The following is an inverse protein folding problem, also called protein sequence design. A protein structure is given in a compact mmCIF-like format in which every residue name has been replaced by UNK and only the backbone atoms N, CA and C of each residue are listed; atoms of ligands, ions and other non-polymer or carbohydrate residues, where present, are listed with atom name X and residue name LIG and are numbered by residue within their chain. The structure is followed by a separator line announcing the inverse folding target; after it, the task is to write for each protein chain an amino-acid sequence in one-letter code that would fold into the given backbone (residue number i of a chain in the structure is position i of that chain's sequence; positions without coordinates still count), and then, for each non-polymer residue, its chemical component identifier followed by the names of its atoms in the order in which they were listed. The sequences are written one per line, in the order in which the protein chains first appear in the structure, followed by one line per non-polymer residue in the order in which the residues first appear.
data_IF_822577109766
#
_entry.id   IF_822577109766
#
_cell.length_a   1.000
_cell.length_b   1.000
_cell.length_c   1.000
_cell.angle_alpha   90.00
_cell.angle_beta   90.00
_cell.angle_gamma   90.00
#
_symmetry.space_group_name_H-M   'P 1'
#
loop_
_entity.id
_entity.type
_entity.pdbx_description
1 polymer ?
#
# COMPACT_ATOMS: atom_id res chain seq x y z
N UNK A 1 -2.28 -10.97 -8.24
CA UNK A 1 -1.28 -11.17 -7.14
C UNK A 1 0.28 -10.38 -7.78
N UNK A 2 0.70 -9.70 -7.02
CA UNK A 2 1.76 -8.63 -7.21
C UNK A 2 2.51 -9.94 -7.81
N UNK A 3 3.70 -9.54 -8.63
CA UNK A 3 4.88 -10.12 -9.40
C UNK A 3 6.13 -9.63 -7.82
N UNK A 4 6.45 -10.83 -7.65
CA UNK A 4 7.83 -11.18 -6.11
C UNK A 4 8.74 -10.08 -6.60
N UNK A 5 8.91 -9.56 -7.76
CA UNK A 5 9.64 -8.19 -8.22
C UNK A 5 9.19 -6.84 -7.14
N UNK A 6 7.82 -7.19 -7.44
CA UNK A 6 6.68 -5.67 -6.77
C UNK A 6 6.41 -5.74 -5.13
N UNK A 7 6.98 -6.76 -5.02
CA UNK A 7 7.04 -6.92 -2.84
C UNK A 7 8.17 -6.29 -2.10
N UNK A 8 7.49 -5.60 -1.35
CA UNK A 8 8.31 -5.37 -0.17
C UNK A 8 8.42 -6.61 0.78
N UNK A 9 9.21 -7.69 0.83
CA UNK A 9 9.19 -9.06 1.61
C UNK A 9 10.60 -8.81 3.08
N UNK A 10 11.39 -8.06 2.64
CA UNK A 10 12.49 -7.93 3.53
C UNK A 10 12.16 -6.61 5.05
N UNK A 11 11.87 -7.03 6.17
CA UNK A 11 11.70 -6.17 7.79
C UNK A 11 12.53 -4.87 7.31
N UNK A 12 13.89 -4.87 6.59
CA UNK A 12 14.46 -3.69 6.57
C UNK A 12 13.84 -2.91 5.18
N UNK A 13 13.80 -2.97 4.48
CA UNK A 13 12.42 -2.35 3.27
C UNK A 13 11.80 -1.20 4.15
N UNK A 14 10.89 -2.48 5.14
CA UNK A 14 9.92 -1.29 5.78
C UNK A 14 10.73 -0.60 6.72
N UNK A 15 11.50 -0.65 7.27
CA UNK A 15 12.34 -0.21 8.79
C UNK A 15 12.81 1.26 7.64
N UNK A 16 13.74 1.07 6.48
CA UNK A 16 13.61 2.58 5.95
C UNK A 16 12.84 3.28 5.45
N UNK A 17 11.79 2.27 4.99
CA UNK A 17 10.84 3.49 4.47
C UNK A 17 9.68 4.24 5.72
N UNK A 18 9.78 3.68 6.80
CA UNK A 18 8.99 4.08 7.62
C UNK A 18 10.21 5.22 8.47
N UNK A 19 11.52 5.39 8.49
CA UNK A 19 12.23 6.35 8.80
C UNK A 19 12.86 7.14 8.10
N UNK A 20 12.81 7.24 6.58
CA UNK A 20 12.90 7.90 5.48
C UNK A 20 12.00 8.59 4.94
N UNK A 21 10.69 7.84 4.78
CA UNK A 21 9.75 8.06 3.72
C UNK A 21 9.01 9.26 4.34
N UNK A 22 8.28 9.56 2.92
CA UNK A 22 7.10 10.75 2.76
C UNK A 22 6.14 10.05 3.00
N UNK A 23 4.67 10.66 3.54
CA UNK A 23 3.27 10.18 3.88
C UNK A 23 2.14 10.64 3.25
N UNK A 24 1.41 10.13 2.98
CA UNK A 24 -0.08 10.59 2.50
C UNK A 24 -1.46 9.62 3.07
N UNK A 25 -2.31 10.21 3.66
CA UNK A 25 -2.93 9.80 4.63
C UNK A 25 -4.62 9.91 4.04
N UNK A 26 -5.61 9.12 4.40
CA UNK A 26 -6.90 9.70 4.91
C UNK A 26 -7.60 8.32 6.12
N UNK A 27 -8.81 8.48 6.46
CA UNK A 27 -9.16 8.01 7.03
C UNK A 27 -9.28 6.32 7.55
N UNK A 28 -8.61 5.62 6.41
CA UNK A 28 -8.32 4.24 6.37
C UNK A 28 -7.17 4.04 6.51
N UNK A 29 -5.86 4.51 5.65
CA UNK A 29 -5.12 4.11 5.48
C UNK A 29 -4.20 5.73 5.16
N UNK A 30 -2.77 4.97 5.52
CA UNK A 30 -1.84 5.68 5.60
C UNK A 30 -0.30 4.87 4.62
N UNK A 31 -0.38 5.66 3.45
CA UNK A 31 0.78 5.48 2.28
C UNK A 31 1.95 6.00 2.72
N UNK A 32 2.97 5.44 3.06
CA UNK A 32 4.43 6.12 2.90
C UNK A 32 5.54 4.94 1.80
N UNK A 33 6.11 6.55 1.14
CA UNK A 33 6.80 6.38 0.10
C UNK A 33 8.40 7.10 0.20
N UNK A 34 8.99 6.10 -0.55
CA UNK A 34 10.71 6.47 -0.89
C UNK A 34 10.80 6.22 -2.02
N UNK A 35 11.68 7.34 -2.91
CA UNK A 35 12.56 6.98 -3.76
C UNK A 35 13.25 5.80 -3.91
N UNK A 36 13.38 5.45 -5.20
CA UNK A 36 14.63 3.93 -5.09
C UNK A 36 14.84 4.02 -6.71
N UNK A 37 16.42 3.50 -6.96
CA UNK A 37 16.57 3.58 -8.21
C UNK A 37 16.14 2.00 -8.52
N UNK A 38 15.34 1.41 -8.18
CA UNK A 38 14.88 0.00 -8.86
C UNK A 38 14.24 0.18 -10.03
N UNK A 39 14.20 -0.85 -10.61
CA UNK A 39 13.46 -0.81 -11.92
C UNK A 39 11.89 -0.61 -12.09
N UNK A 40 11.61 -1.93 -10.42
CA UNK A 40 10.07 -1.87 -10.72
C UNK A 40 9.64 -1.50 -8.97
N UNK A 41 9.11 -0.53 -9.36
CA UNK A 41 8.39 -0.23 -7.55
C UNK A 41 8.18 -1.26 -6.71
N UNK A 42 8.18 -1.53 -5.48
CA UNK A 42 8.23 -2.54 -4.64
C UNK A 42 6.68 -1.74 -3.67
N UNK A 43 6.14 -2.86 -3.38
CA UNK A 43 4.93 -2.74 -2.88
C UNK A 43 4.45 -3.45 -1.40
N UNK A 44 4.42 -2.98 -0.32
CA UNK A 44 4.08 -3.54 1.18
C UNK A 44 3.20 -3.29 1.67
N UNK A 45 2.61 -4.10 2.28
CA UNK A 45 1.41 -3.97 2.91
C UNK A 45 1.86 -4.19 4.61
N UNK A 46 0.90 -3.14 5.64
CA UNK A 46 0.88 -3.63 7.28
C UNK A 46 -0.45 -2.90 7.59
N UNK A 47 -0.91 -4.92 7.97
CA UNK A 47 -2.44 -4.26 8.21
C UNK A 47 -2.59 -4.24 9.92
N UNK A 48 -3.24 -3.62 10.29
CA UNK A 48 -3.28 -3.73 11.90
C UNK A 48 -3.79 -4.36 12.03
N UNK A 49 -4.02 -5.30 13.44
CA UNK A 49 -4.13 -6.47 14.45
C UNK A 49 -5.55 -5.96 14.78
N UNK A 50 -5.62 -4.34 14.97
CA UNK A 50 -6.72 -3.96 15.54
C UNK A 50 -7.62 -4.04 14.88
N UNK A 51 -7.56 -4.35 13.30
CA UNK A 51 -8.54 -4.35 12.20
C UNK A 51 -10.02 -5.68 12.45
N UNK A 52 -9.30 -6.67 13.02
CA UNK A 52 -10.26 -7.70 13.28
C UNK A 52 -9.39 -9.20 13.17
N UNK A 53 -10.37 -10.60 12.75
CA UNK A 53 -9.33 -11.40 13.02
C UNK A 53 -8.98 -11.82 11.89
N UNK A 54 -7.71 -12.58 11.88
CA UNK A 54 -6.86 -13.01 10.94
C UNK A 54 -7.66 -13.06 9.34
N UNK A 55 -8.60 -13.55 9.44
CA UNK A 55 -9.55 -14.28 8.29
C UNK A 55 -9.76 -13.02 7.66
N UNK A 56 -10.09 -11.73 8.66
CA UNK A 56 -10.56 -10.54 7.64
C UNK A 56 -9.41 -10.08 7.55
N UNK A 57 -8.01 -10.17 7.97
CA UNK A 57 -7.09 -9.13 7.88
C UNK A 57 -6.38 -10.05 6.36
N UNK A 58 -6.63 -11.19 6.29
CA UNK A 58 -5.69 -11.83 5.22
C UNK A 58 -6.79 -11.66 3.94
N UNK A 59 -8.02 -11.24 3.99
CA UNK A 59 -8.86 -11.21 2.84
C UNK A 59 -8.53 -9.59 2.58
N UNK A 60 -8.08 -8.54 3.44
CA UNK A 60 -8.01 -6.87 2.87
C UNK A 60 -6.54 -7.26 2.37
N UNK A 61 -5.67 -7.98 2.78
CA UNK A 61 -4.64 -8.12 2.33
C UNK A 61 -4.60 -8.58 1.00
N UNK A 62 -4.98 -9.23 0.79
CA UNK A 62 -5.79 -10.14 -0.93
C UNK A 62 -6.32 -8.71 -1.98
N UNK A 63 -7.21 -8.17 -1.07
CA UNK A 63 -7.94 -6.95 -1.52
C UNK A 63 -6.69 -5.98 -1.73
N UNK A 64 -6.16 -5.09 -0.95
CA UNK A 64 -4.84 -4.49 -1.46
C UNK A 64 -4.27 -4.86 -2.49
N UNK A 65 -3.39 -6.59 -2.79
CA UNK A 65 -2.73 -6.41 -3.86
C UNK A 65 -3.26 -6.67 -5.18
N UNK A 66 -4.23 -6.94 -5.12
CA UNK A 66 -5.75 -6.91 -5.93
C UNK A 66 -5.42 -5.54 -6.47
N UNK A 67 -6.07 -4.79 -5.99
CA UNK A 67 -5.97 -2.94 -6.27
C UNK A 67 -4.56 -2.75 -6.96
N UNK A 68 -3.73 -2.77 -6.32
CA UNK A 68 -2.66 -2.28 -6.51
C UNK A 68 -1.91 -2.97 -7.90
N UNK A 69 -2.04 -4.18 -7.76
CA UNK A 69 -1.54 -5.32 -8.95
C UNK A 69 -2.18 -4.25 -10.19
N UNK A 70 -3.62 -4.26 -10.29
CA UNK A 70 -4.01 -3.27 -11.16
C UNK A 70 -3.89 -1.80 -11.72
N UNK A 71 -3.04 -1.29 -10.91
CA UNK A 71 -2.66 -0.03 -10.42
C UNK A 71 -1.20 0.25 -10.84
N UNK A 72 -0.30 -0.70 -10.87
CA UNK A 72 1.12 -0.93 -11.00
C UNK A 72 1.76 -0.42 -12.23
N UNK A 73 1.10 -0.45 -13.15
CA UNK A 73 1.43 0.33 -14.59
C UNK A 73 1.02 1.95 -14.62
N UNK A 74 0.53 2.10 -13.57
CA UNK A 74 0.50 3.69 -13.74
C UNK A 74 1.00 4.03 -12.63
N UNK A 75 1.59 3.57 -11.86
CA UNK A 75 2.26 4.37 -10.62
C UNK A 75 3.58 4.74 -11.12
N UNK A 76 3.85 6.20 -10.36
CA UNK A 76 5.55 6.05 -10.71
C UNK A 76 6.11 5.27 -10.32
N UNK A 77 7.38 4.94 -11.07
CA UNK A 77 8.41 3.44 -10.70
C UNK A 77 9.55 4.07 -10.10
N UNK A 78 9.62 5.51 -9.61
CA UNK A 78 10.47 5.72 -9.05
C UNK A 78 10.34 5.30 -7.35
N UNK A 79 9.47 4.66 -6.66
CA UNK A 79 8.87 5.16 -5.65
C UNK A 79 9.09 3.88 -5.12
N UNK A 80 9.40 3.37 -3.86
CA UNK A 80 8.51 1.83 -3.21
C UNK A 80 7.78 2.54 -2.52
N UNK A 81 6.54 1.86 -2.13
CA UNK A 81 5.38 2.25 -1.22
C UNK A 81 5.20 1.28 -0.27
N UNK A 82 4.52 1.85 0.71
CA UNK A 82 3.71 0.82 2.04
C UNK A 82 2.82 1.33 2.33
N UNK A 83 1.34 0.77 2.33
CA UNK A 83 0.11 0.85 2.62
C UNK A 83 -0.10 0.42 4.14
N UNK A 84 -0.43 1.28 5.18
CA UNK A 84 -0.73 0.86 6.76
C UNK A 84 -2.20 0.92 6.67
N UNK A 85 -2.70 0.02 6.71
CA UNK A 85 -4.34 0.35 6.82
C UNK A 85 -4.46 0.67 8.59
N UNK A 86 -5.51 1.41 8.54
CA UNK A 86 -6.21 1.65 9.84
C UNK A 86 -7.56 1.04 10.32
N UNK A 87 -7.69 0.82 11.65
CA UNK A 87 -9.19 -0.51 12.08
C UNK A 87 -10.37 -0.09 11.18
N UNK A 88 -10.28 1.57 10.73
CA UNK A 88 -11.59 1.59 10.26
C UNK A 88 -11.67 1.24 8.89
N UNK A 89 -10.66 0.46 8.09
CA UNK A 89 -10.86 0.07 6.73
C UNK A 89 -11.44 -1.49 6.43
N UNK A 90 -12.13 -1.70 7.90
CA UNK A 90 -12.89 -3.11 7.58
C UNK A 90 -13.76 -3.00 7.69
N UNK A 91 -14.26 -1.65 7.48
CA UNK A 91 -16.38 -1.17 7.44
C UNK A 91 -16.46 -1.28 5.54
N UNK A 92 -14.96 -1.59 5.12
CA UNK A 92 -15.45 -0.90 3.59
C UNK A 92 -15.64 -2.23 2.52
N UNK A 93 -16.00 -2.18 1.39
CA UNK A 93 -16.17 -3.34 0.68
C UNK A 93 -15.00 -2.97 -0.38
N UNK A 94 -14.67 -3.70 -1.53
CA UNK A 94 -13.77 -3.94 -2.57
C UNK A 94 -13.78 -2.19 -3.04
N UNK A 95 -14.97 -1.66 -3.64
CA UNK A 95 -14.62 -0.83 -4.35
C UNK A 95 -14.79 0.71 -3.54
N UNK A 96 -15.13 0.14 -2.37
CA UNK A 96 -14.51 1.61 -0.91
C UNK A 96 -13.18 1.97 -0.84
N UNK A 97 -12.50 0.43 -0.50
CA UNK A 97 -11.24 0.42 -0.26
C UNK A 97 -9.95 0.81 -1.85
N UNK A 98 -10.83 0.44 -3.17
CA UNK A 98 -10.16 1.11 -4.12
C UNK A 98 -9.99 2.64 -4.00
N UNK A 99 -11.11 3.03 -3.44
CA UNK A 99 -11.42 4.64 -4.02
C UNK A 99 -10.48 4.99 -2.71
N UNK A 100 -10.25 4.76 -1.67
CA UNK A 100 -9.38 5.16 -0.83
C UNK A 100 -7.85 4.79 -0.92
N UNK A 101 -7.50 3.90 -1.67
CA UNK A 101 -6.02 4.06 -2.28
C UNK A 101 -5.60 4.67 -3.20
N UNK A 102 -6.87 5.27 -4.09
CA UNK A 102 -6.69 6.41 -5.68
C UNK A 102 -6.72 8.00 -4.85
N UNK A 103 -7.30 7.78 -3.54
CA UNK A 103 -7.24 8.44 -2.75
C UNK A 103 -5.74 9.64 -2.51
N UNK A 104 -5.17 8.37 -1.81
CA UNK A 104 -4.01 8.67 -1.12
C UNK A 104 -2.83 9.31 -2.08
N UNK A 105 -3.18 8.11 -3.23
CA UNK A 105 -1.88 8.07 -4.05
C UNK A 105 -2.39 9.25 -5.04
N UNK A 106 -3.35 10.12 -5.32
CA UNK A 106 -3.75 11.14 -6.00
C UNK A 106 -3.12 12.23 -4.95
N UNK A 107 -3.41 12.36 -4.07
CA UNK A 107 -3.06 13.35 -2.88
C UNK A 107 -1.29 13.41 -3.23
N UNK A 108 -0.61 12.61 -3.19
CA UNK A 108 1.03 12.41 -3.31
C UNK A 108 1.39 12.47 -4.80
N UNK A 109 0.25 12.52 -5.63
CA UNK A 109 0.90 12.61 -7.31
C UNK A 109 1.72 11.94 -7.57
N UNK A 110 1.46 10.82 -7.12
CA UNK A 110 2.22 9.38 -7.37
C UNK A 110 1.63 8.25 -8.87
N UNK A 111 0.82 8.58 -9.31
CA UNK A 111 0.72 8.44 -10.49
C UNK A 111 1.66 9.14 -11.82
N UNK A 112 1.83 8.06 -12.91
CA UNK A 112 2.48 8.67 -14.02
C UNK A 112 1.82 10.04 -14.59
#
# INVERSE_FOLDING_TARGET
MLKQENRLIKRKEFGYIYKHGKYSFNNYLTLMYVPTKLKNPRIGFSINKKTGKAWLRNKLKRQLREITRSLIDKLNPSFNYVFITKPEIATLNFEEIKAAVNEVLNKAKLYK
#
